data_IF_602706681825
#
_entry.id   IF_602706681825
#
_cell.length_a   1.000
_cell.length_b   1.000
_cell.length_c   1.000
_cell.angle_alpha   90.00
_cell.angle_beta   90.00
_cell.angle_gamma   90.00
#
_symmetry.space_group_name_H-M   'P 1'
#
loop_
_entity.id
_entity.type
_entity.pdbx_description
1 polymer ?
#
# COMPACT_ATOMS: atom_id res chain seq x y z
N UNK A 1 -6.36 10.19 0.86
CA UNK A 1 -5.58 10.46 1.40
C UNK A 1 -4.69 11.25 2.82
N UNK A 2 -4.21 11.29 4.06
CA UNK A 2 -3.75 12.18 4.80
C UNK A 2 -2.30 12.83 4.23
N UNK A 3 -2.23 14.32 4.84
CA UNK A 3 -0.79 14.73 4.82
C UNK A 3 0.14 14.12 5.30
N UNK A 4 1.91 14.08 5.08
CA UNK A 4 2.56 13.40 4.93
C UNK A 4 3.08 13.79 6.58
N UNK A 5 2.42 14.49 7.26
CA UNK A 5 2.85 15.00 8.69
C UNK A 5 1.83 13.81 9.68
N UNK A 6 0.66 14.18 9.58
CA UNK A 6 -0.66 13.16 10.39
C UNK A 6 0.02 11.96 9.82
N UNK A 7 -0.26 11.34 8.63
CA UNK A 7 0.68 10.20 8.69
C UNK A 7 1.85 9.49 9.08
N UNK A 8 3.18 10.42 9.06
CA UNK A 8 4.06 9.83 10.10
C UNK A 8 4.19 9.80 11.17
N UNK A 9 3.01 10.91 11.71
CA UNK A 9 2.64 10.67 13.86
C UNK A 9 2.16 9.59 13.48
N UNK A 10 1.05 8.89 12.97
CA UNK A 10 0.39 7.81 13.39
C UNK A 10 1.76 7.02 12.95
N UNK A 11 2.10 6.58 12.18
CA UNK A 11 3.11 5.87 11.79
C UNK A 11 3.55 5.23 12.76
N UNK A 12 4.12 6.56 13.93
CA UNK A 12 5.43 6.29 14.98
C UNK A 12 4.69 5.61 16.08
N UNK A 13 3.23 6.46 16.12
CA UNK A 13 1.98 5.67 17.52
C UNK A 13 1.78 3.87 17.87
N UNK A 14 1.82 3.94 16.01
CA UNK A 14 1.49 2.31 15.64
C UNK A 14 2.51 1.53 15.65
N UNK A 15 4.24 1.84 15.84
CA UNK A 15 5.21 1.30 15.76
C UNK A 15 5.48 0.59 14.38
N UNK A 16 4.91 1.15 13.57
CA UNK A 16 5.04 0.95 11.61
C UNK A 16 7.30 1.71 11.54
N UNK A 17 7.11 2.48 12.24
CA UNK A 17 8.27 3.39 12.08
C UNK A 17 8.75 3.80 13.25
N UNK A 18 9.82 3.87 13.68
CA UNK A 18 10.67 4.27 14.74
C UNK A 18 11.56 5.52 14.17
N UNK A 19 11.42 6.62 15.13
CA UNK A 19 12.24 7.72 15.08
C UNK A 19 14.06 7.60 14.92
N UNK A 20 14.58 6.64 14.73
CA UNK A 20 15.87 6.06 14.59
C UNK A 20 16.06 5.01 13.34
N UNK A 21 14.42 4.66 13.04
CA UNK A 21 14.38 4.50 11.44
C UNK A 21 15.00 4.74 10.21
N UNK A 22 15.44 4.48 9.26
CA UNK A 22 15.52 5.05 7.95
C UNK A 22 14.66 4.71 6.83
N UNK A 23 13.81 4.97 7.41
CA UNK A 23 12.58 4.17 6.28
C UNK A 23 11.87 5.54 5.70
N UNK A 24 11.50 5.60 4.40
CA UNK A 24 11.04 6.09 3.39
C UNK A 24 9.46 6.83 4.09
N UNK A 25 9.06 8.24 4.32
CA UNK A 25 7.79 8.36 4.62
C UNK A 25 7.68 9.57 3.04
N UNK A 26 6.91 9.08 2.50
CA UNK A 26 6.49 9.35 1.08
C UNK A 26 5.18 10.24 0.52
N UNK A 27 5.25 11.86 0.24
CA UNK A 27 3.79 11.79 -0.90
C UNK A 27 3.79 11.10 -2.12
N UNK A 28 2.26 11.19 -2.59
CA UNK A 28 2.05 10.46 -3.99
C UNK A 28 2.56 10.96 -4.95
N UNK A 29 2.85 12.46 -4.90
CA UNK A 29 3.46 12.95 -5.92
C UNK A 29 4.88 13.00 -5.84
N UNK A 30 5.87 12.36 -4.89
CA UNK A 30 7.07 12.70 -4.62
C UNK A 30 7.69 10.93 -5.21
N UNK A 31 6.51 9.71 -4.59
CA UNK A 31 6.58 8.66 -5.28
C UNK A 31 6.20 8.32 -6.48
N UNK A 32 5.49 8.79 -6.96
CA UNK A 32 5.48 9.23 -8.98
C UNK A 32 6.71 9.36 -8.89
N UNK A 33 7.46 10.95 -8.54
CA UNK A 33 8.86 10.94 -9.57
C UNK A 33 9.74 10.79 -9.78
N UNK A 34 10.44 9.83 -8.24
CA UNK A 34 11.30 9.00 -8.30
C UNK A 34 10.97 7.89 -9.03
N UNK A 35 10.26 6.87 -9.58
CA UNK A 35 9.61 5.60 -10.28
C UNK A 35 9.71 5.70 -11.69
N UNK A 36 10.23 7.18 -12.14
CA UNK A 36 9.97 7.55 -13.29
C UNK A 36 11.45 8.25 -13.68
N UNK A 37 11.59 8.30 -14.84
CA UNK A 37 12.96 8.95 -15.71
C UNK A 37 12.32 10.58 -16.04
N UNK A 38 11.07 10.74 -16.74
CA UNK A 38 10.74 11.86 -16.70
C UNK A 38 9.22 11.98 -16.16
N UNK A 39 8.61 13.61 -15.97
CA UNK A 39 7.65 13.15 -14.93
C UNK A 39 6.57 12.72 -15.48
N UNK A 40 5.90 13.02 -17.33
CA UNK A 40 4.58 12.06 -17.69
C UNK A 40 5.49 10.70 -18.52
N UNK A 41 6.75 9.95 -17.65
CA UNK A 41 7.16 8.93 -18.63
C UNK A 41 6.01 7.64 -17.77
N UNK A 42 6.53 6.25 -18.34
CA UNK A 42 5.68 5.25 -17.53
C UNK A 42 6.71 4.71 -16.61
N UNK A 43 5.69 4.04 -15.43
CA UNK A 43 6.99 3.45 -13.95
C UNK A 43 7.82 2.43 -14.76
N UNK A 44 8.86 2.92 -14.02
CA UNK A 44 9.95 1.89 -14.48
C UNK A 44 10.45 1.25 -13.28
N UNK A 45 10.62 -0.08 -13.62
CA UNK A 45 10.58 -1.23 -12.13
C UNK A 45 12.03 -0.76 -11.65
N UNK A 46 13.02 -0.97 -11.87
CA UNK A 46 14.56 -0.46 -11.65
C UNK A 46 14.72 0.41 -10.56
N UNK A 47 13.25 1.67 -11.15
CA UNK A 47 13.38 3.02 -9.87
C UNK A 47 13.00 2.60 -8.95
N UNK A 48 11.77 1.85 -8.99
CA UNK A 48 10.44 1.39 -8.09
C UNK A 48 11.23 0.60 -7.38
N UNK A 49 12.25 -0.46 -7.77
CA UNK A 49 12.95 -1.64 -6.71
C UNK A 49 13.77 -0.87 -5.94
N UNK A 50 14.30 0.40 -5.98
CA UNK A 50 15.18 1.08 -5.16
C UNK A 50 14.99 2.09 -4.23
N UNK A 51 13.20 1.81 -4.39
CA UNK A 51 12.13 3.05 -3.26
C UNK A 51 11.14 2.14 -2.50
N UNK A 52 10.29 0.51 -3.14
CA UNK A 52 9.93 0.39 -2.44
C UNK A 52 9.88 -0.34 -1.05
N UNK A 53 11.50 -0.64 -1.30
CA UNK A 53 12.16 -1.61 0.05
C UNK A 53 11.82 -1.15 1.27
N UNK A 54 12.40 0.45 1.35
CA UNK A 54 12.76 1.62 2.15
C UNK A 54 10.75 2.05 2.42
N UNK A 55 9.88 1.68 1.65
CA UNK A 55 8.52 2.64 1.58
C UNK A 55 7.89 2.07 2.94
N UNK A 56 7.77 2.67 3.79
CA UNK A 56 6.82 2.60 4.99
C UNK A 56 5.80 3.13 5.09
N UNK A 57 5.31 4.65 4.63
CA UNK A 57 4.58 5.61 4.33
C UNK A 57 4.35 6.01 3.23
N UNK A 58 3.20 5.92 2.45
CA UNK A 58 2.55 6.54 1.49
C UNK A 58 1.45 7.59 1.78
N UNK A 59 1.71 8.94 1.85
CA UNK A 59 0.92 9.87 2.16
C UNK A 59 0.30 10.81 1.14
N UNK A 60 -0.96 11.08 1.03
CA UNK A 60 -1.52 11.91 -0.38
C UNK A 60 -2.13 10.82 -1.41
N UNK A 61 -1.69 9.80 -1.26
CA UNK A 61 -1.73 9.04 -2.03
C UNK A 61 -3.31 8.37 -3.03
N UNK A 62 -3.33 8.89 -4.43
CA UNK A 62 -4.07 8.50 -5.14
C UNK A 62 -4.23 6.93 -4.94
N UNK A 63 -5.85 7.12 -6.09
CA UNK A 63 -6.16 5.31 -6.08
C UNK A 63 -4.73 4.87 -7.27
N UNK A 64 -4.43 5.19 -8.24
CA UNK A 64 -3.57 4.42 -9.26
C UNK A 64 -2.29 4.38 -8.35
N UNK A 65 -1.64 4.97 -7.35
CA UNK A 65 -0.39 5.28 -6.53
C UNK A 65 -0.90 3.99 -6.00
N UNK A 66 -2.13 3.68 -4.79
CA UNK A 66 -1.74 2.77 -4.47
C UNK A 66 -1.87 0.88 -5.64
N UNK A 67 -2.56 0.89 -6.63
CA UNK A 67 -2.68 0.26 -8.04
C UNK A 67 -0.79 0.14 -8.27
N UNK A 68 -0.45 0.86 -8.37
CA UNK A 68 1.11 1.12 -9.05
C UNK A 68 2.00 0.17 -7.89
N UNK A 69 1.40 0.47 -6.73
CA UNK A 69 2.94 0.21 -5.73
C UNK A 69 2.24 -1.49 -5.20
N UNK A 70 1.39 -1.87 -5.18
CA UNK A 70 0.80 -3.35 -5.34
C UNK A 70 1.72 -4.23 -6.65
N UNK A 71 1.13 -3.34 -7.78
CA UNK A 71 1.54 -3.89 -8.69
C UNK A 71 3.06 -4.13 -9.43
N UNK A 72 4.19 -2.51 -8.86
CA UNK A 72 5.36 -2.72 -8.38
C UNK A 72 6.04 -3.73 -7.43
N UNK A 73 5.52 -3.87 -6.76
CA UNK A 73 5.64 -5.42 -5.48
C UNK A 73 5.76 -6.83 -5.98
N UNK A 74 4.73 -7.00 -6.63
CA UNK A 74 4.29 -8.08 -6.92
C UNK A 74 5.45 -8.77 -8.30
N UNK A 75 5.81 -7.32 -9.02
CA UNK A 75 6.74 -7.78 -10.19
C UNK A 75 8.26 -7.68 -9.68
N UNK A 76 8.38 -7.24 -8.48
CA UNK A 76 9.94 -7.14 -8.04
C UNK A 76 10.99 -8.22 -8.10
N UNK A 77 11.65 -8.21 -7.94
CA UNK A 77 12.98 -9.73 -8.19
C UNK A 77 14.04 -8.93 -7.29
N UNK A 78 13.54 -7.95 -6.43
CA UNK A 78 14.59 -7.39 -5.53
C UNK A 78 14.71 -8.35 -4.65
N UNK A 79 14.13 -9.54 -3.83
CA UNK A 79 14.18 -11.10 -3.27
C UNK A 79 14.39 -12.19 -4.56
N UNK A 80 15.23 -13.19 -3.85
CA UNK A 80 15.05 -14.59 -4.52
C UNK A 80 14.04 -15.38 -4.47
N UNK A 81 12.85 -15.27 -3.47
CA UNK A 81 11.57 -15.16 -3.94
C UNK A 81 10.65 -14.14 -4.14
N UNK A 82 9.47 -14.21 -4.64
CA UNK A 82 8.54 -13.47 -5.14
C UNK A 82 7.83 -13.09 -3.84
N UNK A 83 7.57 -11.70 -3.73
CA UNK A 83 6.85 -11.17 -2.72
C UNK A 83 4.98 -11.19 -2.61
N UNK A 84 4.61 -11.59 -1.63
CA UNK A 84 3.06 -11.80 -1.74
C UNK A 84 2.45 -10.88 -1.05
N UNK A 85 1.66 -10.05 -1.82
CA UNK A 85 1.45 -9.01 -1.04
C UNK A 85 -0.52 -8.97 -0.81
N UNK A 86 -1.03 -8.79 0.42
CA UNK A 86 -2.14 -8.60 0.96
C UNK A 86 -2.11 -6.93 1.26
N UNK A 87 -3.53 -6.70 0.55
CA UNK A 87 -3.90 -4.98 0.28
C UNK A 87 -5.20 -5.02 1.33
N UNK A 88 -5.12 -4.52 2.30
CA UNK A 88 -6.41 -3.60 2.88
C UNK A 88 -7.40 -2.55 2.45
N UNK A 89 -8.64 -2.30 2.27
CA UNK A 89 -9.09 -0.95 1.58
C UNK A 89 -10.61 -1.11 2.14
N UNK A 90 -11.06 0.03 2.35
CA UNK A 90 -12.69 0.60 2.21
C UNK A 90 -13.25 1.34 1.52
N UNK A 91 -12.60 1.98 0.83
CA UNK A 91 -13.34 2.93 -0.25
C UNK A 91 -13.26 2.32 -1.70
N UNK A 92 -14.23 2.91 -1.80
CA UNK A 92 -14.41 2.70 -4.18
C UNK A 92 -13.18 2.37 -4.59
N UNK A 93 -12.43 3.75 -3.98
CA UNK A 93 -11.29 4.19 -4.84
C UNK A 93 -9.86 2.73 -4.72
N UNK A 94 -10.06 1.72 -3.81
CA UNK A 94 -9.62 0.41 -3.52
C UNK A 94 -9.25 -0.36 -4.33
N UNK A 95 -10.81 -0.50 -4.96
CA UNK A 95 -11.25 -2.18 -6.01
C UNK A 95 -9.97 -2.25 -6.61
N UNK A 96 -9.44 -1.22 -7.11
CA UNK A 96 -7.77 -1.96 -8.41
C UNK A 96 -7.05 -2.15 -7.60
N UNK A 97 -6.86 -1.88 -6.53
CA UNK A 97 -5.44 -2.37 -5.70
C UNK A 97 -6.05 -3.63 -4.75
N UNK A 98 -7.56 -3.27 -4.88
CA UNK A 98 -7.77 -4.72 -3.62
C UNK A 98 -7.65 -6.18 -5.29
N UNK A 99 -8.03 -5.67 -6.23
CA UNK A 99 -7.76 -6.74 -6.91
C UNK A 99 -7.20 -7.46 -7.73
N UNK A 100 -5.91 -6.23 -7.64
CA UNK A 100 -4.53 -6.76 -8.23
C UNK A 100 -3.29 -7.53 -6.88
N UNK A 101 -4.16 -7.22 -5.73
CA UNK A 101 -3.21 -7.93 -5.03
C UNK A 101 -3.23 -9.38 -4.91
N UNK A 102 -2.70 -10.42 -4.24
CA UNK A 102 -2.71 -11.29 -4.07
C UNK A 102 -3.73 -11.73 -3.30
N UNK A 103 -3.89 -11.32 -2.14
CA UNK A 103 -5.22 -11.36 -1.07
C UNK A 103 -5.93 -9.79 -0.72
N UNK A 104 -6.85 -9.92 -1.23
CA UNK A 104 -7.58 -8.26 -0.70
C UNK A 104 -8.43 -8.66 0.09
N UNK A 105 -8.29 -7.79 1.36
CA UNK A 105 -9.45 -7.43 2.26
C UNK A 105 -10.09 -6.32 2.77
N UNK A 106 -11.27 -6.47 2.66
CA UNK A 106 -12.42 -5.43 2.79
C UNK A 106 -12.76 -5.20 4.15
N UNK A 107 -12.81 -4.24 4.78
CA UNK A 107 -13.77 -3.82 6.28
C UNK A 107 -14.95 -4.17 6.12
N UNK A 108 -15.84 -5.07 6.69
CA UNK A 108 -17.28 -5.49 6.86
C UNK A 108 -18.21 -4.17 7.06
N UNK A 109 -17.93 -3.79 8.21
CA UNK A 109 -18.42 -2.15 8.96
C UNK A 109 -18.91 -1.22 8.27
N UNK A 110 -17.40 -0.81 7.65
CA UNK A 110 -17.15 0.78 7.14
C UNK A 110 -16.93 0.38 5.66
N UNK A 111 -16.92 -0.75 4.81
CA UNK A 111 -16.16 -0.97 4.09
C UNK A 111 -17.63 -0.66 2.92
N UNK A 112 -17.07 0.05 1.47
CA UNK A 112 -18.19 0.19 0.82
C UNK A 112 -18.25 -1.20 0.13
N UNK A 113 -19.56 -1.45 -0.78
CA UNK A 113 -19.96 -2.38 -1.54
C UNK A 113 -19.08 -2.66 -2.32
N UNK A 114 -18.69 -1.89 -3.45
CA UNK A 114 -17.91 -1.86 -4.40
C UNK A 114 -16.08 -2.59 -4.08
N UNK A 115 -15.60 -2.32 -2.69
CA UNK A 115 -14.51 -2.38 -1.93
C UNK A 115 -14.80 -4.09 -1.45
N UNK A 116 -15.79 -4.04 -0.56
CA UNK A 116 -16.06 -5.63 -0.29
C UNK A 116 -16.45 -6.64 -2.00
N UNK A 117 -16.97 -6.53 -2.85
CA UNK A 117 -16.69 -7.24 -4.06
C UNK A 117 -15.99 -7.23 -4.80
N UNK A 118 -14.55 -6.42 -4.38
CA UNK A 118 -13.47 -6.46 -4.97
C UNK A 118 -12.38 -7.13 -4.17
N UNK A 119 -12.96 -7.62 -3.16
CA UNK A 119 -11.90 -8.29 -1.57
C UNK A 119 -11.98 -9.81 -2.21
N UNK A 120 -11.00 -10.41 -1.25
CA UNK A 120 -11.30 -11.58 -0.78
C UNK A 120 -11.82 -12.23 0.33
N UNK A 121 -11.66 -11.31 0.83
CA UNK A 121 -11.87 -11.72 2.39
C UNK A 121 -12.71 -9.82 3.32
N UNK A 122 -13.63 -10.64 3.66
CA UNK A 122 -14.26 -9.70 4.51
C UNK A 122 -13.93 -9.51 5.70
N UNK A 123 -13.58 -8.51 6.76
CA UNK A 123 -13.37 -8.09 7.72
C UNK A 123 -14.84 -8.10 9.02
N UNK A 124 -15.42 -8.87 9.03
CA UNK A 124 -16.45 -8.39 9.91
C UNK A 124 -16.98 -7.78 11.37
N UNK A 125 -15.21 -7.47 11.56
CA UNK A 125 -15.71 -6.47 12.70
C UNK A 125 -14.65 -5.50 12.71
N UNK A 126 -13.89 -5.06 11.61
CA UNK A 126 -12.76 -3.84 11.18
C UNK A 126 -11.69 -3.87 12.09
N UNK A 127 -11.36 -4.93 12.42
CA UNK A 127 -10.22 -5.29 13.00
C UNK A 127 -8.75 -5.69 12.55
N UNK A 128 -7.45 -4.91 12.47
CA UNK A 128 -6.61 -4.99 12.06
C UNK A 128 -6.21 -6.74 12.72
N UNK A 129 -6.48 -6.99 13.92
CA UNK A 129 -5.55 -8.15 14.64
C UNK A 129 -6.37 -9.55 13.60
N UNK A 130 -8.05 -9.28 13.25
CA UNK A 130 -8.05 -10.31 12.43
C UNK A 130 -6.97 -10.55 10.79
N UNK A 131 -6.48 -9.72 10.92
CA UNK A 131 -5.51 -9.95 9.28
C UNK A 131 -4.37 -10.65 10.13
N UNK A 132 -3.88 -10.36 11.33
CA UNK A 132 -2.70 -11.42 11.60
C UNK A 132 -2.97 -12.89 11.90
N UNK A 133 -4.55 -12.53 13.07
CA UNK A 133 -5.56 -14.27 12.94
C UNK A 133 -5.39 -14.75 11.40
N UNK A 134 -5.12 -14.64 10.60
CA UNK A 134 -6.13 -15.02 9.36
C UNK A 134 -4.61 -15.56 8.28
N UNK A 135 -2.92 -14.93 8.84
CA UNK A 135 -1.75 -15.59 8.73
C UNK A 135 -0.96 -16.35 9.39
N UNK A 136 -1.76 -16.65 10.73
CA UNK A 136 -1.17 -17.32 11.28
C UNK A 136 -1.79 -18.68 11.52
#
# INVERSE_FOLDING_TARGET
>A
GDNVNTARSIALKCGIISPNDNFLVLEGKEFNRRIRSTPDGEVEQSLFDKIWPQLRVLARSSPQDKYVLVKGIIASKNNPTREVVAVTGDGTNDGPALKKADVGFAMGIQGTDVAKEASDIILVDDNFNSIVKAVM
#
